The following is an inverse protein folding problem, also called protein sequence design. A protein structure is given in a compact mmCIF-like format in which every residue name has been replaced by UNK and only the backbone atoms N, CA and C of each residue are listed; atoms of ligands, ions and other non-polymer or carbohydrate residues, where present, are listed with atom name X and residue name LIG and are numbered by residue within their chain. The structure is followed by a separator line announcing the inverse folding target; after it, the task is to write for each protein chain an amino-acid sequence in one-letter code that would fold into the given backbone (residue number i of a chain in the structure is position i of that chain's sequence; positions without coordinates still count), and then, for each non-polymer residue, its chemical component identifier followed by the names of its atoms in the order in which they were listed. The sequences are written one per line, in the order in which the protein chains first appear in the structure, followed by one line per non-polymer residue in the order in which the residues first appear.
data_IF_586095549279
#
_entry.id   IF_586095549279
#
_cell.length_a   1.000
_cell.length_b   1.000
_cell.length_c   1.000
_cell.angle_alpha   90.00
_cell.angle_beta   90.00
_cell.angle_gamma   90.00
#
_symmetry.space_group_name_H-M   'P 1'
#
loop_
_entity.id
_entity.type
_entity.pdbx_description
1 polymer ?
#
# COMPACT_ATOMS: atom_id res chain seq x y z
N UNK A 1 -6.79 -3.36 -3.56
CA UNK A 1 -6.54 -3.45 -4.76
C UNK A 1 -5.38 -4.51 -5.10
N UNK A 2 -5.49 -5.44 -4.22
CA UNK A 2 -4.08 -6.34 -3.69
C UNK A 2 -4.09 -7.81 -4.43
N UNK A 3 -4.94 -8.12 -4.76
CA UNK A 3 -4.89 -9.54 -5.73
C UNK A 3 -4.33 -10.00 -6.66
N UNK A 4 -4.43 -8.42 -7.63
CA UNK A 4 -3.47 -8.53 -8.95
C UNK A 4 -1.86 -8.47 -8.67
N UNK A 5 -1.86 -7.84 -8.04
CA UNK A 5 -0.21 -8.03 -7.34
C UNK A 5 0.45 -9.23 -6.69
N UNK A 6 -0.52 -9.66 -6.16
CA UNK A 6 0.28 -11.23 -5.67
C UNK A 6 -0.08 -12.19 -6.65
N UNK A 7 -0.79 -11.99 -7.01
CA UNK A 7 -1.23 -13.57 -8.14
C UNK A 7 -0.15 -13.12 -8.70
N UNK A 8 0.84 -12.13 -9.55
CA UNK A 8 1.65 -11.55 -10.39
C UNK A 8 3.22 -12.20 -9.95
N UNK A 9 3.64 -12.16 -8.55
CA UNK A 9 4.39 -12.46 -7.75
C UNK A 9 4.70 -14.36 -7.63
N UNK A 10 3.25 -14.68 -7.37
CA UNK A 10 3.11 -15.87 -7.37
C UNK A 10 3.33 -16.90 -8.42
N UNK A 11 2.76 -15.82 -9.80
CA UNK A 11 2.89 -16.84 -11.43
C UNK A 11 4.21 -16.84 -11.35
N UNK A 12 4.68 -15.59 -11.31
CA UNK A 12 6.78 -15.31 -10.89
C UNK A 12 7.29 -16.75 -10.43
N UNK A 13 6.71 -16.91 -9.34
CA UNK A 13 7.13 -17.99 -8.60
C UNK A 13 7.18 -19.67 -9.64
N UNK A 14 5.60 -19.23 -9.96
CA UNK A 14 5.34 -21.01 -10.78
C UNK A 14 6.64 -21.11 -11.80
N UNK A 15 6.42 -19.63 -12.70
CA UNK A 15 7.49 -19.48 -13.50
C UNK A 15 8.55 -20.09 -14.12
N UNK A 16 9.51 -19.56 -12.54
CA UNK A 16 10.25 -19.87 -12.60
C UNK A 16 11.33 -21.58 -12.20
N UNK A 17 9.89 -21.90 -11.29
CA UNK A 17 9.76 -23.69 -10.93
C UNK A 17 9.76 -24.67 -12.21
N UNK A 18 8.94 -23.85 -13.23
CA UNK A 18 8.81 -24.75 -14.50
C UNK A 18 9.91 -24.68 -15.03
N UNK A 19 10.77 -23.27 -15.25
CA UNK A 19 11.99 -23.30 -16.25
C UNK A 19 13.25 -24.09 -15.40
N UNK A 20 13.39 -23.81 -14.14
CA UNK A 20 14.16 -24.73 -13.35
C UNK A 20 14.30 -26.49 -13.49
N UNK A 21 12.70 -26.86 -13.50
CA UNK A 21 12.54 -28.45 -13.47
C UNK A 21 13.04 -28.59 -14.94
N UNK A 22 12.19 -28.46 -15.91
CA UNK A 22 12.78 -28.19 -17.34
C UNK A 22 14.43 -27.96 -17.43
N UNK A 23 15.05 -27.55 -16.95
CA UNK A 23 16.73 -27.14 -17.00
C UNK A 23 16.95 -28.86 -16.22
N UNK A 24 16.44 -28.95 -14.64
CA UNK A 24 16.75 -29.74 -14.01
C UNK A 24 16.38 -31.23 -14.96
N UNK A 25 15.28 -31.43 -15.73
CA UNK A 25 15.19 -32.84 -16.38
C UNK A 25 16.54 -33.37 -17.64
N UNK A 26 16.93 -31.88 -17.80
CA UNK A 26 17.82 -32.01 -19.53
C UNK A 26 19.02 -32.65 -18.58
N UNK A 27 19.71 -31.76 -17.24
CA UNK A 27 21.05 -31.79 -16.45
C UNK A 27 20.91 -32.93 -15.62
N UNK A 28 19.92 -33.52 -15.20
CA UNK A 28 20.28 -34.77 -13.82
C UNK A 28 18.70 -35.84 -13.90
N UNK A 29 18.32 -35.81 -15.47
CA UNK A 29 17.21 -36.48 -15.60
C UNK A 29 17.74 -37.90 -15.80
N UNK A 30 18.94 -38.76 -15.67
CA UNK A 30 19.74 -39.81 -15.57
C UNK A 30 20.24 -39.96 -14.34
N UNK A 31 20.28 -39.26 -13.67
CA UNK A 31 21.34 -39.49 -11.98
C UNK A 31 20.68 -40.71 -11.33
N UNK A 32 21.33 -41.80 -10.51
CA UNK A 32 21.39 -42.52 -10.26
C UNK A 32 20.11 -42.59 -8.55
N UNK A 33 18.92 -43.44 -9.25
CA UNK A 33 18.47 -43.09 -7.62
C UNK A 33 18.91 -44.14 -6.51
N UNK A 34 19.92 -43.39 -5.68
CA UNK A 34 20.27 -43.52 -4.25
C UNK A 34 20.20 -42.74 -3.63
N UNK A 35 20.05 -42.75 -2.40
CA UNK A 35 19.84 -41.78 -1.13
C UNK A 35 20.37 -40.40 -1.30
N UNK A 36 19.77 -39.09 -1.24
CA UNK A 36 18.96 -39.06 -0.79
C UNK A 36 17.59 -38.93 -2.41
N UNK A 37 18.27 -39.41 -3.32
CA UNK A 37 17.43 -39.20 -4.64
C UNK A 37 16.51 -40.71 -4.55
N UNK A 38 14.75 -40.32 -4.89
CA UNK A 38 14.52 -41.63 -4.69
C UNK A 38 13.20 -41.68 -6.01
N UNK A 39 11.98 -42.50 -6.11
CA UNK A 39 11.28 -42.62 -7.37
C UNK A 39 10.39 -41.17 -6.97
N UNK A 40 10.00 -40.32 -6.13
CA UNK A 40 9.47 -39.23 -5.89
C UNK A 40 10.22 -37.77 -6.44
N UNK A 41 11.30 -38.25 -5.34
CA UNK A 41 12.57 -36.91 -5.92
C UNK A 41 13.42 -37.36 -6.23
N UNK A 42 13.07 -36.99 -7.44
CA UNK A 42 13.73 -36.97 -8.76
C UNK A 42 13.93 -36.60 -9.89
N UNK A 43 14.75 -36.40 -11.08
CA UNK A 43 14.36 -35.27 -12.17
C UNK A 43 14.11 -35.91 -13.42
N UNK A 44 13.83 -37.27 -12.98
CA UNK A 44 13.10 -38.02 -14.66
C UNK A 44 11.88 -37.60 -15.43
N UNK A 45 10.80 -36.32 -14.50
CA UNK A 45 9.79 -35.90 -15.31
C UNK A 45 9.80 -34.87 -14.82
N UNK A 46 9.32 -34.24 -15.70
CA UNK A 46 9.24 -32.39 -14.97
C UNK A 46 8.24 -32.40 -13.63
N UNK A 47 7.57 -33.24 -13.65
CA UNK A 47 6.87 -32.82 -12.13
C UNK A 47 7.42 -33.51 -10.96
N UNK A 48 8.16 -34.77 -10.92
CA UNK A 48 8.84 -34.96 -9.92
C UNK A 48 9.99 -33.90 -9.72
N UNK A 49 10.93 -33.54 -10.89
CA UNK A 49 11.52 -32.16 -10.80
C UNK A 49 11.00 -31.25 -9.68
N UNK A 50 9.52 -30.69 -10.29
CA UNK A 50 9.16 -29.63 -9.48
C UNK A 50 8.73 -29.91 -8.19
N UNK A 51 8.66 -31.41 -7.92
CA UNK A 51 8.46 -31.87 -5.96
C UNK A 51 9.45 -31.58 -5.57
N UNK A 52 10.88 -32.08 -6.22
CA UNK A 52 12.01 -32.20 -5.49
C UNK A 52 12.48 -30.74 -5.40
N UNK A 53 12.54 -29.72 -6.35
CA UNK A 53 12.53 -28.46 -6.26
C UNK A 53 12.14 -27.51 -5.44
N UNK A 54 10.57 -27.93 -5.21
CA UNK A 54 9.82 -27.61 -3.78
C UNK A 54 10.68 -28.11 -2.59
N UNK A 55 11.19 -29.27 -2.38
CA UNK A 55 11.71 -29.83 -1.04
C UNK A 55 13.17 -28.64 -0.76
N UNK A 56 13.39 -28.44 -1.90
CA UNK A 56 15.16 -27.68 -2.15
C UNK A 56 14.86 -26.23 -1.87
N UNK A 57 13.21 -25.76 -1.81
CA UNK A 57 12.78 -24.25 -1.45
C UNK A 57 12.81 -24.80 -0.26
N UNK A 58 12.22 -25.52 0.24
CA UNK A 58 11.90 -25.60 2.04
C UNK A 58 13.77 -25.14 2.52
N UNK A 59 14.60 -25.47 1.93
CA UNK A 59 15.98 -25.73 2.31
C UNK A 59 16.32 -27.24 3.22
N UNK A 60 15.59 -27.97 3.15
CA UNK A 60 15.84 -29.52 3.50
C UNK A 60 16.51 -30.22 2.49
N UNK A 61 17.83 -30.92 3.17
CA UNK A 61 18.53 -31.51 2.71
C UNK A 61 19.02 -31.24 0.70
N UNK A 62 19.09 -30.30 0.69
CA UNK A 62 19.52 -29.50 -1.01
C UNK A 62 20.79 -30.12 -0.88
N UNK A 63 21.44 -30.24 0.06
CA UNK A 63 23.06 -30.46 -0.27
C UNK A 63 23.21 -32.03 -0.63
N UNK A 64 22.74 -32.53 -0.20
CA UNK A 64 22.49 -33.76 -0.56
C UNK A 64 22.13 -33.95 -2.19
N UNK A 65 21.03 -33.29 -2.02
CA UNK A 65 20.58 -33.65 -3.77
C UNK A 65 21.17 -33.13 -4.66
N UNK A 66 21.91 -32.25 -4.13
CA UNK A 66 22.84 -31.52 -5.14
C UNK A 66 24.03 -32.46 -5.24
N UNK A 67 24.74 -33.21 -4.15
CA UNK A 67 25.98 -34.39 -4.17
C UNK A 67 25.67 -35.33 -4.88
N UNK A 68 23.96 -36.04 -4.82
CA UNK A 68 23.48 -36.95 -5.61
C UNK A 68 23.41 -36.39 -7.06
N UNK A 69 23.00 -35.36 -7.57
CA UNK A 69 22.59 -35.06 -8.89
C UNK A 69 24.44 -35.03 -9.47
N UNK A 70 25.65 -34.67 -8.92
CA UNK A 70 26.87 -34.49 -9.19
C UNK A 70 27.25 -36.00 -9.16
N UNK A 71 27.26 -37.07 -8.76
CA UNK A 71 27.23 -38.17 -9.02
C UNK A 71 26.42 -38.68 -9.98
N UNK A 72 26.69 -38.24 -11.43
CA UNK A 72 26.33 -39.08 -12.71
C UNK A 72 27.03 -40.18 -12.40
N UNK A 73 25.80 -41.12 -13.50
CA UNK A 73 26.63 -42.12 -14.01
C UNK A 73 27.38 -41.98 -14.65
N UNK A 74 28.54 -42.66 -14.64
CA UNK A 74 29.46 -42.40 -15.75
C UNK A 74 28.97 -42.77 -16.87
N UNK A 75 27.61 -43.88 -17.35
CA UNK A 75 27.55 -44.17 -18.69
C UNK A 75 26.47 -43.10 -19.35
N UNK A 76 26.25 -42.04 -17.92
CA UNK A 76 25.03 -40.76 -18.78
C UNK A 76 25.87 -39.97 -19.79
N UNK A 77 25.57 -39.28 -21.05
CA UNK A 77 25.67 -38.91 -22.52
C UNK A 77 26.27 -37.23 -22.15
N UNK A 78 25.99 -36.84 -20.55
CA UNK A 78 26.99 -35.14 -19.89
C UNK A 78 26.99 -35.90 -18.49
N UNK A 79 27.64 -36.71 -18.30
CA UNK A 79 28.34 -37.27 -16.77
C UNK A 79 29.59 -36.01 -16.35
N UNK A 80 29.86 -35.51 -16.72
CA UNK A 80 31.23 -34.66 -16.38
C UNK A 80 30.37 -33.08 -16.99
N UNK A 81 29.33 -32.95 -17.48
CA UNK A 81 28.37 -31.65 -16.88
C UNK A 81 27.60 -31.79 -15.70
N UNK A 82 26.98 -32.48 -15.31
CA UNK A 82 26.15 -32.70 -14.27
C UNK A 82 26.87 -32.65 -12.89
N UNK A 83 28.38 -33.13 -13.08
CA UNK A 83 29.43 -32.82 -11.88
C UNK A 83 29.66 -31.45 -11.81
N UNK A 84 29.98 -30.72 -12.57
CA UNK A 84 30.05 -28.71 -12.56
C UNK A 84 29.23 -28.44 -12.90
N UNK A 85 28.25 -28.69 -13.14
CA UNK A 85 26.69 -27.86 -13.14
C UNK A 85 25.58 -27.59 -11.94
N UNK A 86 25.99 -29.31 -11.19
CA UNK A 86 25.25 -29.47 -10.25
C UNK A 86 24.85 -28.43 -8.80
N UNK A 87 26.04 -28.13 -8.27
CA UNK A 87 26.57 -27.39 -7.24
C UNK A 87 26.13 -25.27 -7.67
N UNK A 88 26.00 -25.38 -9.09
CA UNK A 88 25.65 -23.92 -9.28
C UNK A 88 24.40 -23.84 -9.77
N UNK A 89 23.86 -24.62 -10.04
CA UNK A 89 22.33 -24.96 -10.63
C UNK A 89 21.67 -24.92 -8.99
N UNK A 90 21.94 -25.62 -7.92
CA UNK A 90 20.94 -25.58 -6.82
C UNK A 90 21.33 -24.28 -5.95
N UNK A 91 22.78 -23.58 -5.94
CA UNK A 91 22.60 -22.15 -5.44
C UNK A 91 21.81 -21.47 -6.08
N UNK A 92 22.13 -21.41 -7.13
CA UNK A 92 21.03 -19.98 -8.43
C UNK A 92 19.98 -19.92 -8.13
N UNK A 93 19.10 -21.31 -8.36
CA UNK A 93 17.96 -21.79 -7.61
C UNK A 93 17.49 -21.48 -5.83
N UNK A 94 18.50 -21.84 -5.26
CA UNK A 94 17.75 -21.37 -3.81
C UNK A 94 17.81 -19.83 -3.66
N UNK A 95 18.88 -19.34 -3.80
CA UNK A 95 19.38 -17.71 -4.22
C UNK A 95 18.19 -17.15 -5.05
N UNK A 96 17.82 -17.54 -5.86
CA UNK A 96 16.48 -16.65 -6.98
C UNK A 96 14.74 -17.03 -6.26
N UNK A 97 15.09 -18.18 -5.89
CA UNK A 97 13.97 -18.17 -4.51
C UNK A 97 14.13 -17.78 -3.43
N UNK A 98 14.72 -17.04 -2.85
CA UNK A 98 14.98 -16.45 -1.61
C UNK A 98 14.68 -15.50 -1.41
N UNK A 99 15.65 -14.37 -2.82
CA UNK A 99 14.64 -13.27 -3.58
C UNK A 99 13.50 -13.22 -3.68
N UNK A 100 12.78 -14.09 -4.56
CA UNK A 100 10.79 -14.20 -4.95
C UNK A 100 10.51 -14.34 -3.62
N UNK A 101 10.78 -15.14 -2.74
CA UNK A 101 9.92 -14.85 -1.34
C UNK A 101 10.00 -13.47 -0.44
N UNK A 102 11.11 -13.04 -0.56
CA UNK A 102 11.30 -11.52 0.23
C UNK A 102 10.28 -10.84 -0.75
N UNK A 103 10.59 -10.54 -2.02
CA UNK A 103 9.93 -9.45 -3.07
C UNK A 103 7.90 -9.86 -2.53
N UNK A 104 7.78 -11.88 -2.07
CA UNK A 104 6.44 -11.91 -1.49
C UNK A 104 6.25 -10.90 -0.34
N UNK A 105 6.76 -11.16 0.56
CA UNK A 105 6.85 -10.54 1.72
C UNK A 105 6.46 -9.20 2.08
N UNK A 106 8.00 -8.56 1.00
CA UNK A 106 7.58 -6.86 0.66
C UNK A 106 6.21 -6.75 0.56
N UNK A 107 5.78 -7.24 -0.81
CA UNK A 107 4.02 -6.93 -1.31
C UNK A 107 3.19 -7.19 -0.48
N UNK A 108 3.37 -8.11 0.70
CA UNK A 108 2.36 -8.26 2.10
C UNK A 108 2.48 -7.27 2.87
N UNK A 109 3.45 -6.96 2.73
CA UNK A 109 3.84 -5.71 4.13
C UNK A 109 3.41 -4.59 3.70
N UNK A 110 3.16 -4.12 2.19
CA UNK A 110 3.28 -2.82 1.95
C UNK A 110 1.59 -2.86 1.93
N UNK A 111 0.76 -4.22 1.27
CA UNK A 111 -0.81 -4.51 1.37
C UNK A 111 -1.13 -3.95 2.71
N UNK A 112 -0.47 -4.51 3.90
CA UNK A 112 -0.82 -4.48 5.21
C UNK A 112 -1.24 -3.15 5.03
N UNK A 113 0.26 -2.29 5.53
CA UNK A 113 0.04 -0.57 5.69
C UNK A 113 -1.33 -0.20 5.23
N UNK A 114 -0.96 -0.07 3.87
CA UNK A 114 -1.89 0.41 3.08
C UNK A 114 -3.47 0.43 3.25
N UNK A 115 -3.94 -0.94 4.12
CA UNK A 115 -4.99 -1.45 4.35
C UNK A 115 -5.46 -0.54 5.64
N UNK A 116 -4.10 0.06 6.17
CA UNK A 116 -4.51 0.37 7.60
C UNK A 116 -4.55 1.60 7.60
N UNK A 117 -3.92 2.44 6.56
CA UNK A 117 -3.81 3.96 5.98
C UNK A 117 -5.44 4.00 5.32
N UNK A 118 -6.34 3.38 4.68
CA UNK A 118 -6.80 3.38 3.83
C UNK A 118 -8.24 3.04 5.03
N UNK A 119 -7.98 2.55 6.22
CA UNK A 119 -8.94 2.57 6.97
C UNK A 119 -9.11 3.91 7.92
N UNK A 120 -7.99 4.22 8.17
CA UNK A 120 -7.79 5.66 8.63
C UNK A 120 -8.58 6.64 8.13
N UNK A 121 -8.29 6.94 6.82
CA UNK A 121 -8.98 8.02 5.59
C UNK A 121 -10.16 7.59 5.38
N UNK A 122 -11.10 6.27 5.14
CA UNK A 122 -12.16 6.05 5.30
C UNK A 122 -13.21 6.66 6.51
N UNK A 123 -12.27 6.66 8.01
CA UNK A 123 -13.22 6.87 8.79
C UNK A 123 -13.11 8.62 8.60
N UNK A 124 -12.22 9.28 8.47
CA UNK A 124 -11.97 10.56 8.49
C UNK A 124 -13.21 11.06 7.37
N UNK A 125 -12.99 10.08 6.42
CA UNK A 125 -13.64 10.85 4.98
C UNK A 125 -15.68 10.78 5.17
N UNK A 126 -15.71 9.45 5.88
CA UNK A 126 -17.41 9.40 6.59
C UNK A 126 -17.46 10.19 7.63
N UNK A 127 -16.65 10.47 8.50
CA UNK A 127 -17.10 11.97 9.44
C UNK A 127 -17.33 13.17 8.32
N UNK A 128 -17.08 13.43 7.63
CA UNK A 128 -16.94 14.47 6.82
C UNK A 128 -18.69 14.58 6.24
N UNK A 129 -18.52 13.26 5.92
CA UNK A 129 -19.55 12.74 5.02
C UNK A 129 -21.42 12.93 6.30
N UNK A 130 -20.37 12.88 7.32
CA UNK A 130 -22.00 13.23 8.13
C UNK A 130 -21.83 14.09 8.50
N UNK A 131 -21.25 15.00 8.78
CA UNK A 131 -20.85 16.63 9.01
C UNK A 131 -22.04 17.32 8.03
N UNK A 132 -21.52 17.18 6.77
CA UNK A 132 -22.62 17.59 5.67
C UNK A 132 -24.17 17.12 5.45
N UNK A 133 -24.22 16.06 5.83
CA UNK A 133 -25.81 15.40 6.39
C UNK A 133 -25.96 15.72 7.02
N UNK A 134 -25.61 15.97 8.43
CA UNK A 134 -26.28 17.24 9.69
C UNK A 134 -26.41 18.24 8.99
N UNK A 135 -25.83 18.70 8.23
CA UNK A 135 -26.14 20.79 7.98
C UNK A 135 -27.36 20.78 7.16
N UNK A 136 -27.44 19.90 6.23
CA UNK A 136 -28.86 19.71 5.43
C UNK A 136 -29.43 19.21 6.53
N UNK A 137 -29.73 18.42 7.16
CA UNK A 137 -30.80 17.96 8.09
C UNK A 137 -31.41 19.68 8.80
N UNK A 138 -30.56 20.20 9.28
CA UNK A 138 -30.61 21.34 10.17
C UNK A 138 -31.41 22.89 9.49
N UNK A 139 -31.04 22.50 8.12
CA UNK A 139 -30.93 23.69 7.22
C UNK A 139 -32.25 23.13 6.52
N UNK A 140 -33.40 22.54 6.65
CA UNK A 140 -34.08 22.01 5.96
C UNK A 140 -34.72 22.80 4.87
N UNK A 141 -34.63 24.08 4.42
CA UNK A 141 -35.27 24.67 3.63
C UNK A 141 -34.45 26.21 2.66
N UNK A 142 -33.21 26.23 3.62
CA UNK A 142 -32.81 27.48 2.63
C UNK A 142 -30.90 27.24 2.30
N UNK A 143 -30.78 26.34 1.25
CA UNK A 143 -29.46 26.27 0.25
C UNK A 143 -28.03 26.93 0.98
N UNK A 144 -28.14 27.93 1.38
CA UNK A 144 -26.87 28.74 1.54
C UNK A 144 -26.05 29.33 2.77
N UNK A 145 -26.86 29.00 3.56
CA UNK A 145 -26.09 30.18 4.63
C UNK A 145 -26.47 30.09 6.38
N UNK A 146 -26.14 29.71 7.34
CA UNK A 146 -26.59 29.38 8.51
C UNK A 146 -26.11 30.33 10.05
N UNK A 147 -27.34 30.56 10.54
CA UNK A 147 -27.38 31.34 11.52
C UNK A 147 -26.40 30.94 12.66
N UNK A 148 -25.98 31.39 13.66
CA UNK A 148 -24.71 31.45 14.51
C UNK A 148 -25.55 30.51 15.63
N UNK A 149 -26.88 30.59 16.16
CA UNK A 149 -27.52 29.57 16.74
C UNK A 149 -27.81 28.37 16.47
N UNK A 150 -27.88 28.20 15.24
CA UNK A 150 -28.13 26.80 14.62
C UNK A 150 -26.70 26.23 13.91
N UNK A 151 -25.75 27.02 14.23
CA UNK A 151 -24.16 26.82 14.17
C UNK A 151 -24.01 25.83 15.64
N UNK A 152 -24.43 26.49 16.97
CA UNK A 152 -24.35 25.98 18.00
C UNK A 152 -25.17 24.33 18.06
N UNK A 153 -26.27 24.05 17.59
CA UNK A 153 -26.68 22.82 16.95
C UNK A 153 -25.94 22.13 16.29
N UNK A 154 -25.23 22.26 15.01
CA UNK A 154 -24.32 21.44 14.42
C UNK A 154 -23.40 21.11 15.13
N UNK A 155 -22.62 21.95 15.92
CA UNK A 155 -21.64 21.74 16.37
C UNK A 155 -21.28 20.38 17.61
N UNK A 156 -22.71 20.52 18.55
CA UNK A 156 -22.82 19.26 19.38
C UNK A 156 -23.18 17.93 18.57
N UNK A 157 -23.61 18.13 17.16
CA UNK A 157 -23.94 17.11 16.30
C UNK A 157 -22.76 16.21 15.30
N UNK A 158 -21.22 17.43 15.49
CA UNK A 158 -20.26 16.74 14.69
C UNK A 158 -19.92 15.62 14.92
N UNK A 159 -19.17 15.09 14.99
CA UNK A 159 -18.34 13.30 15.02
C UNK A 159 -16.92 13.78 16.26
N UNK A 160 -16.97 13.41 17.25
CA UNK A 160 -15.92 13.49 17.53
C UNK A 160 -14.17 13.62 17.32
N UNK A 161 -14.50 12.76 16.37
CA UNK A 161 -13.20 12.28 16.16
C UNK A 161 -12.83 13.88 14.95
N UNK A 162 -13.68 15.01 14.94
CA UNK A 162 -13.77 16.10 14.25
C UNK A 162 -12.64 17.00 15.49
N UNK A 163 -13.68 16.84 16.27
CA UNK A 163 -13.84 18.05 17.24
C UNK A 163 -13.28 17.79 18.59
N UNK A 164 -12.95 17.11 18.90
CA UNK A 164 -12.51 16.44 19.84
C UNK A 164 -13.60 16.42 21.35
N UNK A 165 -14.48 16.50 21.18
CA UNK A 165 -15.36 16.32 22.23
C UNK A 165 -15.72 16.21 22.84
N UNK A 166 -16.21 15.41 24.60
CA UNK A 166 -16.81 14.37 25.26
C UNK A 166 -18.32 14.51 24.92
N UNK A 167 -18.90 13.19 25.35
CA UNK A 167 -20.23 13.19 25.37
C UNK A 167 -20.67 13.88 26.44
N UNK A 168 -21.60 14.93 25.89
CA UNK A 168 -22.51 15.94 27.00
C UNK A 168 -21.69 17.21 27.24
N UNK A 169 -20.76 17.31 26.01
CA UNK A 169 -19.76 18.83 26.34
C UNK A 169 -20.50 19.64 27.08
N UNK A 170 -19.66 20.84 28.24
CA UNK A 170 -20.57 21.83 28.79
C UNK A 170 -20.38 22.58 27.70
N UNK A 171 -21.46 23.77 28.13
CA UNK A 171 -21.52 24.80 26.71
C UNK A 171 -20.01 25.80 26.96
N UNK A 172 -19.20 26.06 27.49
CA UNK A 172 -18.24 26.74 27.91
C UNK A 172 -17.24 26.04 27.03
N UNK A 173 -16.86 24.46 26.46
CA UNK A 173 -16.19 23.93 25.84
C UNK A 173 -16.88 24.10 24.31
N UNK A 174 -18.22 24.03 24.27
CA UNK A 174 -18.70 24.30 22.66
C UNK A 174 -18.71 25.83 22.49
N UNK A 175 -18.19 26.90 23.46
CA UNK A 175 -18.20 28.24 22.79
C UNK A 175 -16.50 28.29 22.36
N UNK A 176 -15.54 27.44 23.37
CA UNK A 176 -14.41 27.49 22.60
C UNK A 176 -13.84 26.76 21.90
N UNK A 177 -14.63 26.16 21.57
CA UNK A 177 -14.35 25.12 20.32
C UNK A 177 -14.93 26.27 19.48
N UNK A 178 -15.75 26.70 19.23
CA UNK A 178 -16.77 27.51 18.14
C UNK A 178 -15.79 28.45 18.18
N UNK A 179 -14.73 29.34 19.15
CA UNK A 179 -14.09 30.62 18.64
C UNK A 179 -12.11 29.91 18.76
N UNK A 180 -12.11 28.77 18.50
CA UNK A 180 -11.09 28.15 17.94
C UNK A 180 -10.89 27.72 16.73
N UNK A 181 -12.39 27.57 16.08
CA UNK A 181 -12.81 27.03 14.68
C UNK A 181 -12.81 29.05 14.40
N UNK A 182 -12.31 29.01 13.50
CA UNK A 182 -12.17 30.16 13.32
C UNK A 182 -12.82 30.50 11.89
N UNK A 183 -14.09 30.55 11.92
CA UNK A 183 -15.21 30.45 10.99
C UNK A 183 -15.57 31.78 10.48
N UNK A 184 -15.37 31.97 8.77
CA UNK A 184 -15.42 33.72 8.46
C UNK A 184 -17.12 33.56 8.24
N UNK A 185 -17.47 34.90 9.19
CA UNK A 185 -18.97 35.22 8.72
C UNK A 185 -19.22 36.17 6.87
N UNK A 186 -20.57 35.67 6.76
CA UNK A 186 -21.07 36.29 5.43
C UNK A 186 -21.24 37.85 6.09
N UNK A 187 -21.12 38.98 5.31
CA UNK A 187 -21.65 40.14 5.00
C UNK A 187 -23.04 40.13 6.22
N UNK A 188 -24.01 39.04 5.77
CA UNK A 188 -25.43 38.42 6.44
C UNK A 188 -25.13 38.40 7.74
N UNK A 189 -24.10 38.36 8.99
CA UNK A 189 -23.61 37.55 9.94
C UNK A 189 -24.24 36.08 9.98
N UNK A 190 -24.40 35.33 8.81
CA UNK A 190 -24.46 33.65 8.54
C UNK A 190 -23.45 32.97 7.70
N UNK A 191 -23.09 31.79 8.22
CA UNK A 191 -22.03 31.16 7.95
C UNK A 191 -22.26 29.83 6.54
N UNK A 192 -21.47 29.70 6.07
CA UNK A 192 -21.72 29.11 4.52
C UNK A 192 -21.09 27.81 5.00
N UNK A 193 -21.29 27.08 4.27
CA UNK A 193 -20.99 24.99 4.39
C UNK A 193 -19.19 25.13 4.04
N UNK A 194 -18.59 25.87 2.90
CA UNK A 194 -17.81 25.41 2.61
C UNK A 194 -16.44 26.24 3.14
N UNK A 195 -17.01 27.39 3.90
CA UNK A 195 -15.89 28.32 4.99
C UNK A 195 -16.01 27.01 6.47
N UNK A 196 -16.88 26.97 6.62
CA UNK A 196 -17.33 26.10 7.85
C UNK A 196 -16.53 24.80 7.56
N UNK A 197 -16.86 24.02 6.80
CA UNK A 197 -15.87 23.10 6.50
C UNK A 197 -14.13 22.87 6.32
N UNK A 198 -13.79 24.13 5.90
CA UNK A 198 -12.28 24.23 5.90
C UNK A 198 -11.64 24.89 7.24
N UNK A 199 -12.48 25.37 7.72
CA UNK A 199 -12.18 25.90 9.22
C UNK A 199 -12.11 24.21 10.40
N UNK A 200 -13.52 23.71 10.11
CA UNK A 200 -13.07 22.42 10.67
C UNK A 200 -12.23 21.17 10.30
N UNK A 201 -11.61 21.44 9.31
CA UNK A 201 -10.58 20.75 8.65
C UNK A 201 -9.47 20.85 9.14
N UNK A 202 -8.58 22.74 9.27
CA UNK A 202 -7.83 22.82 9.57
C UNK A 202 -7.44 22.61 11.13
N UNK A 203 -9.00 22.84 12.02
CA UNK A 203 -8.59 22.52 13.52
C UNK A 203 -8.70 20.84 13.47
N UNK A 204 -9.57 19.71 13.11
CA UNK A 204 -9.38 18.77 13.20
C UNK A 204 -8.43 18.20 12.71
N UNK A 205 -7.03 19.01 11.94
CA UNK A 205 -5.72 18.67 11.75
C UNK A 205 -4.70 19.29 12.25
N UNK A 206 -5.44 19.83 13.00
CA UNK A 206 -3.94 21.04 14.08
C UNK A 206 -3.64 22.43 12.85
N UNK A 207 -3.56 22.31 11.64
CA UNK A 207 -3.34 23.15 10.56
C UNK A 207 -3.58 24.30 10.94
N UNK A 208 -2.52 25.34 11.29
CA UNK A 208 -2.53 26.54 11.51
C UNK A 208 -2.77 27.66 10.32
N UNK A 209 -3.45 28.81 10.16
CA UNK A 209 -4.24 29.16 8.92
C UNK A 209 -2.85 30.18 8.51
N UNK A 210 -2.02 30.87 9.72
CA UNK A 210 -1.12 31.63 9.73
C UNK A 210 0.22 30.99 8.79
N UNK A 211 0.87 29.06 8.78
CA UNK A 211 1.00 28.51 8.24
C UNK A 211 0.58 28.66 6.62
N UNK A 212 -0.83 28.20 6.69
CA UNK A 212 -1.26 27.65 5.55
C UNK A 212 -1.15 28.89 4.22
N UNK A 213 -1.45 30.44 4.70
CA UNK A 213 -1.09 31.73 4.17
C UNK A 213 0.40 31.73 4.15
N UNK A 214 1.32 31.21 4.92
CA UNK A 214 2.52 31.51 4.60
C UNK A 214 3.25 30.50 3.29
N UNK A 215 2.72 29.03 3.20
CA UNK A 215 2.64 28.36 2.40
C UNK A 215 1.85 29.03 1.10
N UNK A 216 1.40 29.49 0.91
CA UNK A 216 0.30 30.05 0.09
C UNK A 216 0.98 30.96 -0.59
N UNK A 217 1.45 32.12 -0.07
CA UNK A 217 2.49 33.28 -0.36
C UNK A 217 3.61 32.73 -1.34
N UNK A 218 4.49 32.01 0.16
CA UNK A 218 5.34 31.21 -0.82
C UNK A 218 5.41 30.27 -2.27
N UNK A 219 4.19 29.59 -2.56
CA UNK A 219 4.22 29.29 -3.33
C UNK A 219 3.65 29.90 -4.90
N UNK A 220 2.73 31.46 -4.22
CA UNK A 220 2.89 32.05 -5.25
C UNK A 220 3.69 32.92 -5.70
N UNK A 221 4.63 33.35 -4.83
CA UNK A 221 5.98 33.54 -5.03
C UNK A 221 6.83 32.16 -5.65
N UNK A 222 6.89 31.30 -5.67
CA UNK A 222 7.60 30.28 -6.04
C UNK A 222 7.11 30.20 -7.81
N UNK A 223 5.58 30.11 -8.01
CA UNK A 223 5.02 30.38 -9.40
C UNK A 223 5.45 31.49 -10.25
N UNK A 224 5.45 32.63 -9.99
CA UNK A 224 6.08 33.61 -10.63
C UNK A 224 7.54 33.46 -10.77
N UNK A 225 8.72 32.84 -10.06
CA UNK A 225 9.83 33.01 -10.59
C UNK A 225 10.30 32.14 -11.89
N UNK A 226 10.61 32.84 -12.81
CA UNK A 226 10.60 31.75 -14.32
C UNK A 226 11.96 30.93 -14.64
N UNK A 227 12.86 30.79 -13.51
CA UNK A 227 14.31 30.00 -13.17
C UNK A 227 14.13 28.42 -12.82
N UNK A 228 13.15 28.35 -11.83
CA UNK A 228 13.30 27.05 -11.43
C UNK A 228 11.68 26.51 -11.19
N UNK A 229 11.22 25.11 -12.41
CA UNK A 229 10.21 24.58 -12.32
C UNK A 229 10.53 23.65 -12.25
N UNK A 230 10.02 23.36 -10.61
CA UNK A 230 10.17 22.84 -9.64
C UNK A 230 9.45 21.11 -9.19
N UNK A 231 9.65 20.20 -9.29
CA UNK A 231 8.31 18.81 -9.15
C UNK A 231 6.88 19.44 -7.91
N UNK A 232 6.62 20.36 -7.06
CA UNK A 232 6.08 20.96 -6.87
C UNK A 232 4.91 22.18 -7.67
N UNK A 233 5.18 22.34 -8.76
CA UNK A 233 4.52 22.86 -9.68
C UNK A 233 3.87 22.04 -10.92
N UNK A 234 4.29 21.04 -10.97
CA UNK A 234 4.10 19.66 -11.72
C UNK A 234 2.80 19.19 -10.90
N UNK A 235 2.72 18.87 -10.02
CA UNK A 235 1.77 18.55 -8.80
C UNK A 235 0.56 18.67 -8.67
N UNK A 236 0.83 20.71 -8.87
CA UNK A 236 -0.12 21.68 -8.44
C UNK A 236 -0.77 21.85 -9.91
N UNK A 237 -0.03 21.68 -11.22
CA UNK A 237 -0.58 21.41 -12.40
C UNK A 237 -2.03 20.12 -12.25
N UNK A 238 -0.89 19.15 -11.62
CA UNK A 238 -1.56 17.98 -12.14
C UNK A 238 -2.89 17.64 -11.20
N UNK A 239 -2.81 18.48 -9.72
CA UNK A 239 -4.37 18.91 -8.82
C UNK A 239 -5.26 19.36 -9.70
N UNK A 240 -4.99 20.31 -10.71
CA UNK A 240 -5.69 21.57 -11.21
C UNK A 240 -6.50 20.88 -12.31
N UNK A 241 -5.88 20.33 -13.06
CA UNK A 241 -5.98 19.34 -14.36
C UNK A 241 -7.06 18.11 -13.93
N UNK A 242 -6.74 17.79 -12.83
CA UNK A 242 -7.84 16.39 -12.05
C UNK A 242 -8.86 16.80 -11.87
N UNK A 243 -8.92 17.91 -11.38
CA UNK A 243 -10.03 18.71 -10.34
C UNK A 243 -10.49 19.83 -11.35
N UNK A 244 -10.84 19.75 -12.37
CA UNK A 244 -11.10 20.78 -13.13
C UNK A 244 -11.38 20.29 -14.99
N UNK A 245 -11.44 18.70 -14.95
CA UNK A 245 -12.14 18.00 -15.65
C UNK A 245 -13.65 17.44 -14.93
#
# INVERSE_FOLDING_TARGET
HSLPTLATVIAVLGVMFLIFAGIGVRLFGEAPLEPPLDELTNFRTSWNAAFTLYQVLTTEGWLGIANACAKSDPAAPCATCARHTSYPYFVFFVSTAFIVFLQLCAVVVVEYFEELDDCADRKIVAAFADVKTQWQIINRATCRSLTAEKLLKLVKTVPRRLTGLPVGAQPVMLFNLVRDLHVPLGSDLRVQYRPFVHALALYAFRISLSQVRSYATRMHEELHDPRCFTAAHLLAVRIISIRWK
#
